data_IF_039010344927
#
_entry.id   IF_039010344927
#
_cell.length_a   1.000
_cell.length_b   1.000
_cell.length_c   1.000
_cell.angle_alpha   90.00
_cell.angle_beta   90.00
_cell.angle_gamma   90.00
#
_symmetry.space_group_name_H-M   'P 1'
#
loop_
_entity.id
_entity.type
_entity.pdbx_description
1 polymer ?
#
# COMPACT_ATOMS: atom_id res chain seq x y z
N UNK A 1 -24.39 -4.05 -10.57
CA UNK A 1 -23.33 -3.69 -9.62
C UNK A 1 -23.64 -3.14 -8.44
N UNK A 2 -24.85 -3.97 -7.68
CA UNK A 2 -25.18 -3.81 -6.49
C UNK A 2 -24.32 -4.67 -5.54
N UNK A 3 -23.49 -5.73 -5.52
CA UNK A 3 -23.47 -6.72 -5.15
C UNK A 3 -22.51 -6.53 -3.88
N UNK A 4 -21.39 -5.33 -4.65
CA UNK A 4 -20.39 -4.81 -3.44
C UNK A 4 -20.61 -4.42 -2.46
N UNK A 5 -21.34 -3.23 -2.86
CA UNK A 5 -21.93 -2.35 -1.65
C UNK A 5 -22.73 -3.24 -0.31
N UNK A 6 -22.85 -3.91 -0.66
CA UNK A 6 -23.66 -4.62 0.38
C UNK A 6 -23.14 -5.46 1.17
N UNK A 7 -21.77 -5.72 0.73
CA UNK A 7 -20.85 -6.73 1.27
C UNK A 7 -20.32 -6.06 2.49
N UNK A 8 -19.71 -4.37 1.91
CA UNK A 8 -18.80 -3.84 2.75
C UNK A 8 -19.93 -2.89 3.83
N UNK A 9 -21.02 -3.02 3.65
CA UNK A 9 -22.11 -2.71 4.90
C UNK A 9 -22.28 -3.86 5.56
N UNK A 10 -22.71 -4.91 5.12
CA UNK A 10 -22.68 -5.92 6.01
C UNK A 10 -21.64 -6.81 6.82
N UNK A 11 -20.08 -6.27 6.58
CA UNK A 11 -18.82 -6.34 7.03
C UNK A 11 -18.55 -5.26 8.18
N UNK A 12 -19.67 -4.54 7.96
CA UNK A 12 -19.49 -2.84 8.64
C UNK A 12 -20.25 -3.26 10.20
N UNK A 13 -21.20 -4.19 9.81
CA UNK A 13 -22.44 -4.24 10.46
C UNK A 13 -22.02 -5.42 11.92
N UNK A 14 -20.76 -6.95 11.03
CA UNK A 14 -20.43 -7.74 11.84
C UNK A 14 -19.31 -7.13 12.98
N UNK A 15 -18.74 -6.04 12.86
CA UNK A 15 -17.85 -5.68 13.69
C UNK A 15 -17.58 -4.44 14.43
N UNK A 16 -18.28 -4.32 15.75
CA UNK A 16 -18.60 -2.62 16.38
C UNK A 16 -17.55 -2.27 16.75
N UNK A 17 -16.48 -3.03 16.55
CA UNK A 17 -15.19 -2.41 17.29
C UNK A 17 -13.70 -1.96 16.35
N UNK A 18 -14.21 -1.06 15.34
CA UNK A 18 -13.00 -0.72 14.67
C UNK A 18 -13.04 0.73 15.07
N UNK A 19 -11.95 1.20 16.32
CA UNK A 19 -11.96 2.38 15.96
C UNK A 19 -12.00 3.38 15.62
N UNK A 20 -12.71 4.36 15.20
CA UNK A 20 -12.77 4.93 14.10
C UNK A 20 -11.35 5.62 14.10
N UNK A 21 -10.40 5.21 12.55
CA UNK A 21 -9.39 5.72 12.79
C UNK A 21 -9.35 7.84 12.68
N UNK A 22 -9.86 8.17 13.53
CA UNK A 22 -9.40 9.90 13.52
C UNK A 22 -8.40 10.11 14.19
N UNK A 23 -7.39 9.89 12.62
CA UNK A 23 -6.37 10.54 13.45
C UNK A 23 -5.61 10.94 12.03
N UNK A 24 -5.86 12.37 11.82
CA UNK A 24 -5.46 13.22 10.78
C UNK A 24 -4.34 12.66 10.20
N UNK A 25 -4.74 12.24 8.65
CA UNK A 25 -3.55 12.18 7.51
C UNK A 25 -3.83 13.46 6.86
N UNK A 26 -3.35 14.47 6.89
CA UNK A 26 -2.91 15.79 6.06
C UNK A 26 -3.82 15.39 4.51
N UNK A 27 -4.86 15.55 4.26
CA UNK A 27 -5.28 16.61 3.00
C UNK A 27 -4.85 15.15 1.84
N UNK A 28 -4.82 14.69 1.94
CA UNK A 28 -4.26 13.60 0.28
C UNK A 28 -6.43 13.32 0.18
N UNK A 29 -6.58 14.30 -0.60
CA UNK A 29 -8.23 14.18 -0.82
C UNK A 29 -8.81 12.72 -1.80
N UNK A 30 -9.82 11.89 -1.82
CA UNK A 30 -9.83 10.95 -2.70
C UNK A 30 -9.60 11.67 -4.09
N UNK A 31 -9.83 12.44 -4.87
CA UNK A 31 -9.45 13.00 -6.21
C UNK A 31 -8.05 12.76 -6.66
N UNK A 32 -6.87 13.10 -5.39
CA UNK A 32 -5.54 13.45 -5.62
C UNK A 32 -4.99 11.72 -5.18
N UNK A 33 -5.57 10.89 -4.99
CA UNK A 33 -5.74 9.79 -4.84
C UNK A 33 -5.88 9.06 -5.87
N UNK A 34 -7.20 9.01 -6.61
CA UNK A 34 -7.00 8.66 -7.96
C UNK A 34 -6.49 9.24 -9.35
N UNK A 35 -6.10 10.52 -8.96
CA UNK A 35 -5.44 10.80 -10.11
C UNK A 35 -4.10 10.62 -9.81
N UNK A 36 -3.16 10.11 -8.81
CA UNK A 36 -2.04 9.31 -8.36
C UNK A 36 -2.17 7.51 -9.07
N UNK A 37 -3.82 7.14 -9.00
CA UNK A 37 -3.51 5.77 -9.34
C UNK A 37 -3.94 5.57 -10.97
N UNK A 38 -4.25 7.05 -11.71
CA UNK A 38 -4.44 7.06 -13.50
C UNK A 38 -3.52 6.97 -14.01
N UNK A 39 -2.17 7.85 -13.43
CA UNK A 39 -1.19 8.37 -13.66
C UNK A 39 0.05 7.32 -14.46
N UNK A 40 -0.13 5.89 -13.74
CA UNK A 40 0.97 4.85 -13.97
C UNK A 40 0.51 3.52 -14.14
N UNK A 41 0.68 3.16 -15.50
CA UNK A 41 0.95 1.83 -16.03
C UNK A 41 2.68 1.28 -15.73
N UNK A 42 2.89 0.23 -14.58
CA UNK A 42 4.22 -0.06 -14.61
C UNK A 42 4.56 -0.44 -15.95
N UNK A 43 6.30 0.12 -15.62
CA UNK A 43 6.98 0.08 -17.10
C UNK A 43 7.23 -1.52 -17.21
N UNK A 44 7.41 -2.08 -15.89
CA UNK A 44 7.90 -3.66 -15.67
C UNK A 44 6.57 -4.14 -15.65
N UNK A 45 6.65 -5.68 -15.94
CA UNK A 45 5.13 -6.69 -16.06
C UNK A 45 5.47 -7.45 -14.35
N UNK A 46 4.51 -7.07 -13.36
CA UNK A 46 4.53 -7.48 -12.12
C UNK A 46 3.30 -9.15 -12.82
N UNK A 47 3.22 -8.94 -13.90
CA UNK A 47 2.89 -10.28 -14.16
C UNK A 47 3.71 -11.21 -15.01
N UNK A 48 4.86 -11.17 -14.81
CA UNK A 48 6.75 -11.77 -14.68
C UNK A 48 7.02 -12.46 -13.31
N UNK A 49 6.71 -11.38 -12.28
CA UNK A 49 6.86 -12.00 -10.80
C UNK A 49 5.56 -13.14 -10.14
N UNK A 50 4.68 -13.24 -10.82
CA UNK A 50 3.49 -13.99 -10.05
C UNK A 50 3.26 -13.71 -8.93
N UNK A 51 2.03 -14.34 -8.21
CA UNK A 51 1.52 -13.94 -6.98
C UNK A 51 3.47 -14.21 -5.89
N UNK A 52 4.23 -15.01 -5.91
CA UNK A 52 4.98 -15.06 -5.26
C UNK A 52 6.20 -14.38 -5.29
N UNK A 53 6.12 -13.84 -6.37
CA UNK A 53 7.04 -12.51 -6.47
C UNK A 53 6.30 -11.57 -6.13
N UNK A 54 5.34 -10.60 -5.82
CA UNK A 54 4.52 -9.85 -5.51
C UNK A 54 4.85 -10.43 -3.94
N UNK A 55 4.62 -11.07 -3.18
CA UNK A 55 4.55 -11.41 -1.80
C UNK A 55 5.68 -10.98 -1.18
N UNK A 56 7.27 -11.61 -2.32
CA UNK A 56 8.64 -11.23 -2.03
C UNK A 56 8.62 -9.77 -2.12
N UNK A 57 8.04 -9.23 -3.02
CA UNK A 57 7.99 -7.54 -3.10
C UNK A 57 7.47 -6.98 -1.80
N UNK A 58 6.44 -7.32 -1.71
CA UNK A 58 5.63 -6.81 -0.61
C UNK A 58 6.59 -6.86 0.95
N UNK A 59 6.51 -8.05 1.57
CA UNK A 59 7.38 -8.55 2.33
C UNK A 59 8.81 -7.58 2.64
N UNK A 60 9.34 -7.62 1.78
CA UNK A 60 11.30 -7.16 1.86
C UNK A 60 10.81 -5.52 1.12
N UNK A 61 9.83 -5.17 1.01
CA UNK A 61 9.58 -3.46 1.70
C UNK A 61 9.02 -3.09 2.86
N UNK A 62 8.64 -4.02 2.91
CA UNK A 62 7.61 -4.06 4.68
C UNK A 62 9.05 -4.20 5.50
N UNK A 63 9.56 -5.28 5.65
CA UNK A 63 10.72 -5.74 6.55
C UNK A 63 11.81 -4.56 6.38
N UNK A 64 11.97 -3.99 5.42
CA UNK A 64 13.06 -3.18 5.54
C UNK A 64 12.22 -1.40 5.82
N UNK A 65 10.98 -1.29 5.56
CA UNK A 65 10.70 0.21 6.27
C UNK A 65 10.60 -0.14 7.56
N UNK A 66 10.97 -1.29 8.01
CA UNK A 66 10.34 -1.23 9.48
C UNK A 66 11.77 -0.84 10.37
N UNK A 67 12.68 -1.41 9.25
CA UNK A 67 14.58 -0.98 9.99
C UNK A 67 14.59 0.16 9.43
N UNK A 68 14.34 0.79 8.31
CA UNK A 68 14.86 2.07 7.92
C UNK A 68 14.02 3.41 7.51
N UNK A 69 14.65 4.29 7.73
CA UNK A 69 13.28 5.43 8.24
C UNK A 69 13.50 6.00 6.78
N UNK A 70 14.73 5.61 5.74
CA UNK A 70 14.72 6.60 4.04
C UNK A 70 14.52 5.54 3.40
N UNK A 71 13.48 6.30 2.20
CA UNK A 71 12.81 5.43 1.16
C UNK A 71 13.85 5.55 0.07
N UNK A 72 14.77 6.26 -0.07
CA UNK A 72 15.88 5.54 -0.92
C UNK A 72 16.94 4.52 -0.52
N UNK A 73 17.19 4.25 1.02
CA UNK A 73 17.51 2.89 1.08
C UNK A 73 16.63 1.71 0.71
N UNK A 74 15.50 1.97 0.38
CA UNK A 74 14.14 0.63 0.53
C UNK A 74 14.18 0.79 -1.19
N UNK A 75 13.84 1.58 -1.98
CA UNK A 75 14.01 1.84 -3.29
C UNK A 75 15.76 1.09 -3.90
N UNK A 76 16.66 1.38 -3.49
CA UNK A 76 18.04 0.54 -3.75
C UNK A 76 17.81 -1.02 -3.42
N UNK A 77 17.40 -1.07 -2.26
CA UNK A 77 17.48 -2.64 -1.85
C UNK A 77 15.92 -3.41 -2.88
N UNK A 78 15.44 -2.49 -3.55
CA UNK A 78 14.71 -3.22 -4.22
C UNK A 78 14.88 -3.38 -5.72
N UNK A 79 15.93 -2.56 -6.24
CA UNK A 79 16.63 -2.59 -7.36
C UNK A 79 18.04 -3.79 -7.26
N UNK A 80 18.23 -3.87 -6.33
CA UNK A 80 19.15 -4.85 -6.00
C UNK A 80 18.71 -6.39 -6.01
N UNK A 81 17.50 -6.43 -5.10
CA UNK A 81 16.82 -7.79 -4.90
C UNK A 81 16.01 -8.23 -6.21
N UNK A 82 15.63 -7.46 -7.01
CA UNK A 82 14.44 -7.54 -8.28
C UNK A 82 14.80 -7.11 -9.30
N UNK A 83 16.13 -6.63 -9.45
CA UNK A 83 16.43 -6.27 -10.95
C UNK A 83 15.88 -4.53 -11.34
N UNK A 84 14.88 -4.44 -10.36
CA UNK A 84 13.75 -3.19 -10.90
C UNK A 84 14.86 -1.77 -11.04
N UNK A 85 14.13 -1.05 -12.16
CA UNK A 85 15.18 0.25 -12.52
C UNK A 85 14.50 0.88 -11.31
N UNK A 86 15.14 2.34 -11.30
CA UNK A 86 15.07 3.02 -10.14
C UNK A 86 13.51 3.78 -10.22
N UNK A 87 12.81 3.96 -10.98
CA UNK A 87 11.36 3.98 -11.55
C UNK A 87 9.84 3.27 -10.77
N UNK A 88 10.53 2.12 -11.53
CA UNK A 88 9.95 1.19 -10.94
C UNK A 88 9.65 0.45 -9.11
N UNK A 89 11.05 0.57 -9.04
CA UNK A 89 11.68 0.73 -7.40
C UNK A 89 10.22 1.98 -6.67
N UNK A 90 11.19 2.47 -7.20
CA UNK A 90 10.28 3.71 -6.47
C UNK A 90 8.55 3.80 -6.31
N UNK A 91 8.21 2.96 -7.34
CA UNK A 91 6.62 2.80 -7.29
C UNK A 91 5.97 1.63 -6.82
N UNK A 92 7.34 0.52 -6.58
CA UNK A 92 6.92 -0.72 -6.11
C UNK A 92 6.68 -0.13 -4.55
N UNK A 93 7.84 0.22 -4.08
CA UNK A 93 7.74 0.91 -2.81
C UNK A 93 6.53 1.69 -2.18
N UNK A 94 6.25 2.88 -3.01
CA UNK A 94 5.04 3.72 -2.86
C UNK A 94 3.50 2.99 -2.92
N UNK A 95 3.63 2.06 -3.74
CA UNK A 95 2.26 1.31 -4.14
C UNK A 95 2.05 0.38 -2.78
N UNK A 96 3.41 -0.54 -2.27
CA UNK A 96 3.37 -1.24 -0.94
C UNK A 96 2.94 -0.50 0.15
N UNK A 97 3.47 1.22 0.83
CA UNK A 97 3.18 1.64 1.57
C UNK A 97 1.85 2.19 1.36
N UNK A 98 1.62 3.07 0.08
CA UNK A 98 0.05 3.00 -0.12
C UNK A 98 -1.07 2.39 0.15
N UNK A 99 -1.01 0.96 0.11
CA UNK A 99 -1.07 -0.15 0.66
C UNK A 99 -1.81 -0.23 1.92
N UNK A 100 -0.33 -0.04 2.72
CA UNK A 100 -0.54 -0.17 4.24
C UNK A 100 -1.46 1.30 4.79
N UNK A 101 -0.60 1.95 4.48
CA UNK A 101 -1.98 3.44 5.00
C UNK A 101 -3.16 3.50 4.75
N UNK A 102 -3.59 2.81 3.45
CA UNK A 102 -5.11 2.50 2.75
C UNK A 102 -5.69 1.48 4.14
N UNK A 103 -5.15 0.63 4.65
CA UNK A 103 -5.68 -0.37 5.59
C UNK A 103 -5.95 0.20 7.01
N UNK A 104 -4.94 1.52 7.22
CA UNK A 104 -5.12 2.15 8.87
C UNK A 104 -6.11 3.54 8.38
N UNK A 105 -6.67 3.64 7.41
CA UNK A 105 -7.43 5.42 6.85
C UNK A 105 -8.99 4.74 6.53
N UNK A 106 -8.95 3.43 6.58
CA UNK A 106 -11.13 2.86 6.49
C UNK A 106 -11.09 3.18 4.59
N UNK A 107 -10.07 3.25 3.78
CA UNK A 107 -10.41 3.40 2.10
C UNK A 107 -10.18 1.43 1.92
N UNK A 108 -11.58 1.37 0.65
CA UNK A 108 -11.74 0.36 0.02
C UNK A 108 -10.08 -0.42 -0.29
N UNK A 109 -10.21 -1.60 0.15
CA UNK A 109 -9.39 -2.47 -0.53
C UNK A 109 -8.87 -2.55 -2.00
N UNK A 110 -7.40 -2.20 -2.39
CA UNK A 110 -7.19 -1.74 -3.88
C UNK A 110 -7.29 -3.05 -4.85
N UNK A 111 -8.09 -2.87 -5.81
CA UNK A 111 -8.21 -4.20 -7.07
C UNK A 111 -7.07 -4.86 -7.23
N UNK A 112 -7.20 -6.13 -6.54
CA UNK A 112 -6.18 -7.06 -6.68
C UNK A 112 -5.68 -7.15 -8.42
N UNK A 113 -6.32 -7.26 -9.46
CA UNK A 113 -5.98 -7.20 -10.39
C UNK A 113 -5.38 -5.86 -11.47
N UNK A 114 -5.96 -4.91 -10.43
CA UNK A 114 -5.02 -3.66 -11.35
C UNK A 114 -3.70 -3.45 -10.45
N UNK A 115 -3.74 -3.42 -9.06
CA UNK A 115 -2.46 -3.18 -8.34
C UNK A 115 -2.39 -4.37 -7.34
N UNK A 116 -2.02 -5.67 -7.18
CA UNK A 116 -1.32 -6.69 -6.78
C UNK A 116 -0.58 -6.35 -5.60
N UNK A 117 0.20 -5.26 -5.88
CA UNK A 117 1.55 -4.93 -5.00
C UNK A 117 0.25 -4.44 -3.21
N UNK A 118 -0.09 -3.29 -3.83
CA UNK A 118 -1.07 -2.21 -2.88
C UNK A 118 -2.34 -3.51 -2.23
N UNK A 119 -2.68 -3.96 -2.97
CA UNK A 119 -3.94 -4.83 -2.44
C UNK A 119 -3.14 -5.81 -1.98
N UNK A 120 -2.13 -6.67 -1.32
CA UNK A 120 -1.70 -7.66 -0.78
C UNK A 120 -1.06 -6.92 0.25
N UNK A 121 -0.18 -5.70 0.41
CA UNK A 121 -0.10 -4.80 1.24
C UNK A 121 -0.81 -4.65 2.53
N UNK A 122 -2.01 -4.04 1.69
CA UNK A 122 -3.80 -3.39 2.52
C UNK A 122 -4.19 -4.91 2.81
N UNK A 123 -3.99 -5.96 2.50
CA UNK A 123 -4.83 -7.20 3.49
C UNK A 123 -3.55 -7.92 4.59
N UNK A 124 -2.46 -7.22 4.14
CA UNK A 124 -1.32 -7.75 5.53
C UNK A 124 -1.52 -6.94 6.25
N UNK A 125 -1.74 -5.65 6.02
CA UNK A 125 -1.38 -4.46 7.18
C UNK A 125 -3.44 -4.49 7.81
N UNK A 126 -4.22 -5.05 7.66
CA UNK A 126 -5.66 -5.19 7.75
C UNK A 126 -5.46 -6.49 8.62
N UNK A 127 -4.73 -7.56 8.18
CA UNK A 127 -4.94 -8.64 9.46
C UNK A 127 -3.80 -8.36 10.55
N UNK A 128 -3.17 -7.29 10.61
CA UNK A 128 -1.39 -6.92 10.94
C UNK A 128 -1.83 -5.56 11.85
N UNK A 129 -3.13 -5.59 12.39
CA UNK A 129 -3.25 -3.97 12.89
C UNK A 129 -1.99 -3.39 13.37
N UNK A 130 -1.36 -3.84 14.18
CA UNK A 130 0.39 -2.82 14.68
C UNK A 130 1.06 -2.50 13.71
N UNK A 131 1.22 -2.97 12.48
CA UNK A 131 1.87 -2.54 11.08
C UNK A 131 1.34 -1.15 10.86
N UNK A 132 0.01 -0.78 10.89
CA UNK A 132 0.15 0.43 10.18
C UNK A 132 0.79 1.89 11.10
N UNK A 133 0.60 1.68 12.28
CA UNK A 133 1.46 2.82 13.40
C UNK A 133 2.94 2.50 13.15
N UNK A 134 3.56 1.22 12.84
CA UNK A 134 5.06 0.72 12.86
C UNK A 134 5.43 1.57 11.75
N UNK A 135 4.68 1.22 10.94
CA UNK A 135 5.36 1.92 9.54
C UNK A 135 5.03 3.71 9.63
N UNK A 136 4.10 3.94 9.92
CA UNK A 136 3.50 5.40 10.22
C UNK A 136 4.61 6.08 10.96
N UNK A 137 4.98 5.86 12.33
CA UNK A 137 6.01 6.36 13.14
C UNK A 137 7.41 6.69 12.40
N UNK A 138 7.87 5.91 11.36
CA UNK A 138 8.86 5.98 10.41
C UNK A 138 9.11 6.38 9.38
N UNK A 139 8.03 6.27 8.81
CA UNK A 139 8.13 7.06 7.52
C UNK A 139 7.10 8.60 7.65
N UNK A 140 6.39 8.93 8.74
CA UNK A 140 5.89 10.23 8.63
C UNK A 140 4.27 10.14 7.94
N UNK A 141 3.97 11.29 7.36
CA UNK A 141 3.00 11.58 6.31
C UNK A 141 3.12 11.07 5.18
N UNK A 142 2.90 9.91 4.91
CA UNK A 142 2.91 9.42 3.39
C UNK A 142 1.61 10.24 2.14
N UNK A 143 2.72 11.24 1.83
CA UNK A 143 1.94 11.73 0.31
C UNK A 143 2.93 10.61 -0.98
N UNK A 144 1.21 10.66 -1.88
CA UNK A 144 1.77 9.99 -2.70
C UNK A 144 2.45 10.71 -4.12
N UNK A 145 3.71 10.30 -4.40
CA UNK A 145 4.97 11.30 -5.20
C UNK A 145 5.74 12.17 -4.81
N UNK A 146 5.71 12.06 -3.30
CA UNK A 146 6.66 13.04 -2.51
C UNK A 146 7.92 12.16 -2.68
N UNK A 147 9.03 13.71 -3.54
CA UNK A 147 10.32 13.68 -3.28
C UNK A 147 11.11 13.83 -1.86
#
# INVERSE_FOLDING_TARGET
MFFVRRIFQFLRALRPEVPPCEAEWEDVTPAEWRAWEADRKFSFSLDRLGEDGVQRVVMTVLATAERVPDRTTVREQMRRLFGMRPPDAARAVDRVIGGVVRAGSGFECPDAGADPLAARAFMLAWRDRPLVPAIRARWGAWRPGGV
#
